data_IF_101997378303
#
_entry.id   IF_101997378303
#
_cell.length_a   1.000
_cell.length_b   1.000
_cell.length_c   1.000
_cell.angle_alpha   90.00
_cell.angle_beta   90.00
_cell.angle_gamma   90.00
#
_symmetry.space_group_name_H-M   'P 1'
#
loop_
_entity.id
_entity.type
_entity.pdbx_description
1 polymer ?
#
# COMPACT_ATOMS: atom_id res chain seq x y z
N UNK A 1 7.65 25.79 5.78
CA UNK A 1 7.66 24.43 5.85
C UNK A 1 7.73 23.77 4.26
N UNK A 2 8.24 23.00 3.95
CA UNK A 2 8.29 21.82 2.44
C UNK A 2 6.87 21.26 2.23
N UNK A 3 6.07 22.25 1.78
CA UNK A 3 4.75 21.31 1.73
C UNK A 3 4.66 19.75 0.98
N UNK A 4 5.21 18.52 1.87
CA UNK A 4 4.81 17.48 1.51
C UNK A 4 3.35 18.03 1.14
N UNK A 5 2.69 17.21 -0.03
CA UNK A 5 1.25 17.38 -0.80
C UNK A 5 0.79 16.67 -0.15
N UNK A 6 0.08 16.67 1.45
CA UNK A 6 -0.85 16.21 2.10
C UNK A 6 -2.24 17.17 1.82
N UNK A 7 -2.67 16.79 0.30
CA UNK A 7 -3.51 17.58 -0.22
C UNK A 7 -4.75 16.25 0.05
N UNK A 8 -4.61 15.87 0.82
CA UNK A 8 -5.51 15.13 1.27
C UNK A 8 -6.04 15.38 3.03
N UNK A 9 -4.65 16.75 2.79
CA UNK A 9 -5.53 17.48 4.63
C UNK A 9 -5.70 18.82 4.65
N UNK A 10 -6.42 19.17 3.65
CA UNK A 10 -7.38 20.59 3.50
C UNK A 10 -8.00 20.31 4.85
N UNK A 11 -7.69 21.20 5.94
CA UNK A 11 -8.45 21.15 6.60
C UNK A 11 -9.83 21.51 6.26
N UNK A 12 -11.48 21.29 6.72
CA UNK A 12 -12.54 21.97 6.73
C UNK A 12 -12.02 23.43 6.97
N UNK A 13 -12.41 24.60 6.21
CA UNK A 13 -12.38 25.62 6.65
C UNK A 13 -13.87 25.45 7.42
N UNK A 14 -14.01 25.82 8.79
CA UNK A 14 -14.83 25.99 9.44
C UNK A 14 -15.08 27.89 8.66
N UNK A 15 -15.62 28.19 8.03
CA UNK A 15 -16.56 29.39 8.18
C UNK A 15 -17.96 28.96 9.02
N UNK A 16 -17.47 29.69 9.69
CA UNK A 16 -18.66 29.90 10.73
C UNK A 16 -19.21 31.63 10.33
N UNK A 17 -20.20 31.11 9.41
CA UNK A 17 -21.67 32.26 9.38
C UNK A 17 -22.18 32.22 10.16
N UNK A 18 -22.30 32.89 11.25
CA UNK A 18 -23.23 33.41 12.27
C UNK A 18 -24.22 34.98 11.77
N UNK A 19 -25.44 34.25 11.38
CA UNK A 19 -26.40 35.28 10.85
C UNK A 19 -27.19 34.99 12.37
N UNK A 20 -27.52 36.34 12.94
CA UNK A 20 -28.28 36.74 13.91
C UNK A 20 -29.54 36.72 13.98
N UNK A 21 -30.43 35.94 14.62
CA UNK A 21 -31.39 36.25 15.57
C UNK A 21 -32.24 35.02 16.10
N UNK A 22 -32.34 35.04 17.21
CA UNK A 22 -33.04 34.34 18.27
C UNK A 22 -32.24 33.95 19.53
N UNK A 23 -33.50 34.78 20.64
CA UNK A 23 -32.73 34.95 22.06
C UNK A 23 -33.12 33.55 22.47
N UNK A 24 -32.12 32.36 22.54
CA UNK A 24 -32.18 31.47 23.00
C UNK A 24 -31.11 32.11 24.83
N UNK A 25 -31.65 30.89 25.55
CA UNK A 25 -31.16 31.11 27.19
C UNK A 25 -30.19 30.79 26.58
N UNK A 26 -28.88 31.92 27.84
CA UNK A 26 -27.56 31.83 27.99
C UNK A 26 -26.87 30.23 28.70
N UNK A 27 -27.08 29.33 27.93
CA UNK A 27 -26.35 27.92 28.76
C UNK A 27 -25.03 28.36 29.07
N UNK A 28 -24.52 28.53 30.60
CA UNK A 28 -23.82 28.39 31.37
C UNK A 28 -22.54 27.34 30.86
N UNK A 29 -21.61 27.90 29.66
CA UNK A 29 -21.37 26.89 28.72
C UNK A 29 -20.07 26.79 29.39
N UNK A 30 -19.40 27.17 30.16
CA UNK A 30 -17.94 27.02 31.00
C UNK A 30 -17.42 26.19 32.25
N UNK A 31 -18.45 24.97 32.54
CA UNK A 31 -18.50 24.25 33.69
C UNK A 31 -17.32 23.24 33.10
N UNK A 32 -16.21 23.67 34.14
CA UNK A 32 -14.67 22.85 33.49
C UNK A 32 -15.27 21.43 33.64
N UNK A 33 -14.29 20.62 32.22
CA UNK A 33 -14.65 18.80 32.40
C UNK A 33 -14.06 18.64 33.81
N UNK A 34 -14.68 17.40 34.63
CA UNK A 34 -13.96 17.11 35.74
C UNK A 34 -12.51 16.26 35.23
N UNK A 35 -11.96 16.48 35.91
CA UNK A 35 -10.09 16.24 36.14
C UNK A 35 -9.69 14.68 35.56
N UNK A 36 -9.64 13.97 34.62
CA UNK A 36 -9.79 12.85 34.24
C UNK A 36 -8.12 12.25 34.12
N UNK A 37 -7.98 11.18 34.81
CA UNK A 37 -6.70 10.29 35.00
C UNK A 37 -5.74 10.85 33.56
N UNK A 38 -4.90 11.18 33.31
CA UNK A 38 -3.91 11.23 32.52
C UNK A 38 -3.61 9.76 31.60
N UNK A 39 -4.11 8.67 32.29
CA UNK A 39 -3.51 7.63 31.42
C UNK A 39 -5.17 6.98 31.02
N UNK A 40 -5.91 7.57 31.16
CA UNK A 40 -7.36 7.75 30.34
C UNK A 40 -6.96 8.25 28.97
N UNK A 41 -6.55 9.46 29.43
CA UNK A 41 -6.51 10.54 28.40
C UNK A 41 -5.50 9.99 27.20
N UNK A 42 -4.65 9.99 27.67
CA UNK A 42 -3.51 8.53 26.66
C UNK A 42 -4.20 7.59 25.68
N UNK A 43 -4.72 6.65 26.35
CA UNK A 43 -5.58 5.81 26.21
C UNK A 43 -6.84 6.29 24.99
N UNK A 44 -7.69 7.58 25.46
CA UNK A 44 -8.37 8.09 24.27
C UNK A 44 -7.90 8.46 23.25
N UNK A 45 -6.58 8.81 23.54
CA UNK A 45 -5.82 9.57 22.41
C UNK A 45 -5.26 8.61 21.17
N UNK A 46 -4.45 7.70 21.73
CA UNK A 46 -4.12 6.29 21.27
C UNK A 46 -4.89 5.87 20.55
N UNK A 47 -6.18 5.69 21.45
CA UNK A 47 -7.22 4.42 20.56
C UNK A 47 -7.68 5.75 19.21
N UNK A 48 -8.26 7.13 19.08
CA UNK A 48 -8.71 7.88 18.55
C UNK A 48 -8.02 8.04 17.31
N UNK A 49 -5.98 8.43 17.57
CA UNK A 49 -5.64 8.87 16.78
C UNK A 49 -5.38 6.90 15.68
N UNK A 50 -5.39 6.12 16.34
CA UNK A 50 -4.95 4.79 15.42
C UNK A 50 -6.23 4.70 14.68
N UNK A 51 -7.57 4.81 14.97
CA UNK A 51 -8.58 4.86 14.50
C UNK A 51 -9.08 5.34 12.96
N UNK A 52 -8.53 6.90 13.47
CA UNK A 52 -9.33 8.11 12.86
C UNK A 52 -7.75 9.01 12.77
N UNK A 53 -7.44 9.22 11.23
CA UNK A 53 -6.02 9.81 10.78
C UNK A 53 -6.56 11.44 11.39
N UNK A 54 -7.39 11.69 10.61
CA UNK A 54 -7.98 13.23 11.03
C UNK A 54 -7.96 14.10 12.65
N UNK A 55 -8.50 12.81 13.53
CA UNK A 55 -8.37 12.92 15.24
C UNK A 55 -6.56 12.85 15.34
N UNK A 56 -5.91 12.32 14.60
CA UNK A 56 -4.41 11.97 15.16
C UNK A 56 -3.77 13.35 14.83
N UNK A 57 -4.03 13.84 13.64
CA UNK A 57 -3.46 15.47 13.10
C UNK A 57 -4.53 16.20 14.19
N UNK A 58 -5.67 16.46 14.43
CA UNK A 58 -6.71 17.11 15.95
C UNK A 58 -5.29 17.06 16.75
N UNK A 59 -5.08 15.60 17.45
CA UNK A 59 -4.91 15.56 18.84
C UNK A 59 -3.10 16.26 18.49
N UNK A 60 -2.53 16.13 17.84
CA UNK A 60 -1.09 16.70 17.60
C UNK A 60 -0.81 18.52 17.43
N UNK A 61 -2.06 18.45 17.49
CA UNK A 61 -1.99 20.23 17.37
C UNK A 61 -2.57 20.93 18.25
N UNK A 62 -3.14 20.24 19.73
CA UNK A 62 -3.90 20.36 21.33
C UNK A 62 -2.12 21.00 21.88
N UNK A 63 -1.76 19.82 22.34
CA UNK A 63 -0.25 20.17 23.16
C UNK A 63 0.51 19.40 22.15
N UNK A 64 2.21 19.58 22.83
CA UNK A 64 3.36 19.10 23.07
C UNK A 64 3.23 17.84 23.43
N UNK A 65 2.51 17.22 24.31
CA UNK A 65 2.63 16.15 24.76
C UNK A 65 1.26 15.47 24.00
N UNK A 66 0.40 16.02 23.58
CA UNK A 66 -0.62 15.13 22.83
C UNK A 66 -0.02 15.09 21.37
N UNK A 67 0.93 15.74 21.14
CA UNK A 67 1.51 15.39 19.94
C UNK A 67 2.59 14.08 19.65
N UNK A 68 3.16 13.95 20.90
CA UNK A 68 4.22 12.65 21.26
C UNK A 68 3.31 11.43 21.00
N UNK A 69 1.75 11.44 21.57
CA UNK A 69 0.89 10.04 21.54
C UNK A 69 0.35 10.26 20.07
N UNK A 70 0.11 10.89 19.40
CA UNK A 70 -0.25 11.22 18.28
C UNK A 70 0.59 10.91 16.50
N UNK A 71 1.43 11.15 16.97
CA UNK A 71 2.75 11.19 15.76
C UNK A 71 3.21 10.25 15.31
N UNK A 72 3.17 9.10 16.51
CA UNK A 72 3.65 7.68 15.55
C UNK A 72 2.39 6.97 14.66
N UNK A 73 1.10 7.34 15.24
CA UNK A 73 -0.04 6.78 14.14
C UNK A 73 -0.19 8.09 12.88
N UNK A 74 0.12 9.13 13.10
CA UNK A 74 -0.43 10.01 12.29
C UNK A 74 0.78 10.05 10.69
N UNK A 75 2.32 9.39 11.33
CA UNK A 75 3.45 9.04 10.25
C UNK A 75 3.92 7.45 10.09
N UNK A 76 2.67 6.54 11.04
CA UNK A 76 2.72 4.99 10.50
C UNK A 76 2.70 4.93 8.91
N UNK A 77 2.13 5.67 8.38
CA UNK A 77 1.68 5.42 6.99
C UNK A 77 1.83 6.64 6.28
N UNK A 78 3.06 6.37 5.43
CA UNK A 78 3.61 7.75 4.94
C UNK A 78 2.95 7.14 2.72
N UNK A 79 2.25 7.86 1.95
CA UNK A 79 2.07 8.01 0.38
C UNK A 79 2.60 9.13 0.48
N UNK A 80 4.20 8.82 -0.49
CA UNK A 80 4.96 9.89 -1.28
C UNK A 80 4.71 9.60 -2.80
N UNK A 81 4.05 10.62 -3.24
CA UNK A 81 3.68 10.83 -5.00
C UNK A 81 3.97 11.97 -5.30
N UNK A 82 5.59 12.12 -5.46
CA UNK A 82 6.30 13.34 -6.37
C UNK A 82 5.24 13.13 -7.29
N UNK A 83 5.19 14.99 -7.58
CA UNK A 83 4.31 15.90 -8.39
C UNK A 83 5.59 15.84 -9.55
N UNK A 84 5.45 15.66 -10.73
CA UNK A 84 6.08 15.67 -12.15
C UNK A 84 6.43 16.86 -12.52
N UNK A 85 7.21 17.62 -12.01
CA UNK A 85 7.41 18.80 -12.23
C UNK A 85 7.40 19.40 -12.99
N UNK A 86 6.61 19.01 -14.33
CA UNK A 86 6.19 18.72 -15.78
C UNK A 86 4.96 19.36 -15.79
N UNK A 87 3.94 18.97 -14.82
CA UNK A 87 2.59 19.37 -14.55
C UNK A 87 2.57 20.88 -14.28
N UNK A 88 3.14 21.82 -13.93
CA UNK A 88 2.78 23.21 -14.16
C UNK A 88 3.34 23.27 -15.55
N UNK A 89 2.78 23.58 -16.69
CA UNK A 89 2.43 24.53 -17.84
C UNK A 89 3.75 24.66 -18.48
N UNK A 90 4.18 23.83 -19.39
CA UNK A 90 4.57 24.23 -20.49
C UNK A 90 4.44 25.74 -21.33
N UNK A 91 3.89 26.32 -20.65
CA UNK A 91 3.35 27.88 -21.29
C UNK A 91 3.53 28.90 -20.12
N UNK A 92 5.11 28.90 -20.17
CA UNK A 92 6.06 30.46 -19.60
C UNK A 92 7.37 30.45 -19.69
N UNK A 93 8.07 30.80 -20.16
CA UNK A 93 9.59 30.70 -20.13
C UNK A 93 9.80 31.16 -19.04
N UNK A 94 9.47 30.69 -17.90
CA UNK A 94 10.19 31.19 -16.54
C UNK A 94 10.82 29.77 -15.95
N UNK A 95 12.54 31.11 -16.35
CA UNK A 95 13.50 30.59 -16.07
C UNK A 95 13.78 29.71 -14.78
N UNK A 96 13.80 28.35 -14.68
CA UNK A 96 14.70 28.07 -13.42
C UNK A 96 13.80 28.15 -11.88
N UNK A 97 13.48 26.66 -11.76
CA UNK A 97 13.47 26.26 -10.67
C UNK A 97 14.72 24.81 -10.48
N UNK A 98 16.27 25.41 -10.56
CA UNK A 98 17.11 24.45 -10.83
C UNK A 98 17.24 23.37 -8.87
N UNK A 99 16.88 24.23 -7.72
CA UNK A 99 16.91 23.35 -6.23
C UNK A 99 15.86 23.23 -6.42
N UNK A 100 15.64 21.74 -6.82
CA UNK A 100 15.10 20.78 -5.85
C UNK A 100 15.46 20.39 -4.08
N UNK A 101 15.21 21.67 -3.15
CA UNK A 101 15.78 21.57 -1.99
C UNK A 101 15.99 20.28 -1.29
N UNK A 102 17.73 20.11 -1.33
CA UNK A 102 17.53 18.87 -0.51
C UNK A 102 16.66 18.17 0.52
N UNK A 103 16.06 17.10 0.67
CA UNK A 103 15.20 17.25 1.19
C UNK A 103 15.63 17.26 3.31
N UNK A 104 15.24 18.00 3.70
CA UNK A 104 15.67 18.30 5.10
C UNK A 104 15.55 16.62 5.74
N UNK A 105 16.49 16.72 6.97
CA UNK A 105 16.31 15.60 7.37
C UNK A 105 14.93 14.90 8.08
N UNK A 106 13.91 14.38 7.26
CA UNK A 106 12.68 13.05 7.91
C UNK A 106 13.07 12.83 9.29
N UNK A 107 13.01 13.96 10.59
CA UNK A 107 12.56 13.98 11.86
C UNK A 107 12.09 12.78 12.24
N UNK A 108 10.83 12.58 11.40
CA UNK A 108 9.34 11.51 11.39
C UNK A 108 9.39 9.88 10.99
N UNK A 109 10.71 9.76 10.03
CA UNK A 109 10.94 8.96 9.28
C UNK A 109 11.23 7.41 10.27
N UNK A 110 11.46 7.52 10.99
CA UNK A 110 11.54 6.50 12.16
C UNK A 110 10.18 5.81 12.57
N UNK A 111 9.14 6.72 12.42
CA UNK A 111 7.74 6.51 12.77
C UNK A 111 6.96 6.12 11.70
N UNK A 112 7.65 5.60 10.77
CA UNK A 112 6.82 5.27 8.98
C UNK A 112 7.27 3.70 9.68
N UNK A 113 6.19 2.97 9.14
CA UNK A 113 6.30 1.46 8.93
C UNK A 113 5.63 0.83 7.39
N UNK A 114 5.11 1.89 7.38
CA UNK A 114 4.42 1.66 5.80
C UNK A 114 4.57 2.58 4.82
N UNK A 115 4.87 2.29 3.95
CA UNK A 115 5.91 3.24 3.13
C UNK A 115 5.42 2.94 1.57
N UNK A 116 4.49 3.88 1.15
CA UNK A 116 4.16 4.18 -0.43
C UNK A 116 4.86 4.88 -1.15
N UNK A 117 5.43 4.25 -2.74
CA UNK A 117 6.71 5.21 -2.94
C UNK A 117 6.02 5.38 -4.35
N UNK A 118 5.42 6.20 -4.90
CA UNK A 118 4.64 6.36 -6.92
C UNK A 118 5.48 7.15 -7.41
N UNK A 119 6.87 6.95 -7.49
CA UNK A 119 7.61 7.70 -8.74
C UNK A 119 7.12 7.73 -10.03
N UNK A 120 6.80 8.39 -10.34
CA UNK A 120 6.76 8.68 -12.05
C UNK A 120 8.30 9.03 -12.27
N UNK A 121 9.01 7.78 -13.37
CA UNK A 121 9.94 7.04 -13.42
C UNK A 121 11.03 8.34 -14.24
N UNK A 122 10.83 9.31 -14.46
CA UNK A 122 11.71 10.60 -14.54
C UNK A 122 11.89 11.23 -12.86
N UNK A 123 11.73 10.81 -11.80
CA UNK A 123 12.24 10.94 -10.18
C UNK A 123 14.03 10.34 -10.54
N UNK A 124 13.99 11.43 -9.56
CA UNK A 124 15.94 11.41 -9.29
C UNK A 124 15.79 10.25 -8.36
N UNK A 125 16.70 9.02 -8.37
CA UNK A 125 17.09 7.94 -7.92
C UNK A 125 17.77 7.85 -6.31
N UNK A 126 18.33 9.31 -6.48
CA UNK A 126 18.44 10.33 -5.23
C UNK A 126 17.36 10.61 -4.13
N UNK A 127 16.81 10.87 -4.26
CA UNK A 127 15.22 10.99 -3.91
C UNK A 127 14.28 10.38 -2.98
N UNK A 128 14.83 8.99 -3.71
CA UNK A 128 13.68 7.65 -3.40
C UNK A 128 14.87 7.12 -2.56
N UNK A 129 15.85 7.01 -2.59
CA UNK A 129 17.36 6.75 -1.55
C UNK A 129 17.44 7.42 -0.34
N UNK A 130 17.27 9.03 -0.43
CA UNK A 130 16.64 9.71 0.81
C UNK A 130 15.67 8.91 1.63
N UNK A 131 14.46 9.07 0.99
CA UNK A 131 13.19 8.37 1.79
C UNK A 131 13.40 6.86 2.04
N UNK A 132 14.06 6.00 1.51
CA UNK A 132 14.81 4.93 2.01
C UNK A 132 15.43 5.20 3.37
N UNK A 133 16.33 5.96 3.04
CA UNK A 133 17.26 6.11 4.50
C UNK A 133 16.49 6.77 5.68
N UNK A 134 15.83 7.80 5.33
CA UNK A 134 14.98 8.17 6.85
C UNK A 134 14.35 7.13 7.16
N UNK A 135 13.52 6.47 6.59
CA UNK A 135 12.37 5.54 6.94
C UNK A 135 13.02 4.49 7.65
N UNK A 136 13.57 4.45 8.93
CA UNK A 136 14.13 3.11 9.37
C UNK A 136 12.96 1.93 10.03
N UNK A 137 12.14 2.28 10.37
CA UNK A 137 10.94 0.87 10.25
C UNK A 137 10.16 0.55 9.39
N UNK A 138 10.29 0.72 7.78
CA UNK A 138 9.27 0.20 7.59
C UNK A 138 9.34 -1.35 7.24
N UNK A 139 7.99 -1.93 7.28
CA UNK A 139 7.51 -3.21 7.40
C UNK A 139 6.81 -3.50 6.65
N UNK A 140 6.52 -2.46 5.72
CA UNK A 140 5.25 -2.87 4.41
C UNK A 140 5.94 -1.73 3.85
N UNK A 141 6.42 -2.39 2.59
CA UNK A 141 6.40 -0.94 1.21
C UNK A 141 5.96 -1.61 0.05
N UNK A 142 5.55 -0.49 -0.67
CA UNK A 142 4.76 -0.48 -2.31
C UNK A 142 5.83 0.87 -2.60
N UNK A 143 5.87 0.22 -3.80
CA UNK A 143 7.15 0.71 -4.53
C UNK A 143 6.64 0.64 -6.13
N UNK A 144 7.31 1.51 -7.14
CA UNK A 144 7.40 1.26 -8.55
C UNK A 144 8.39 0.50 -8.71
N UNK A 145 8.63 -1.13 -9.78
CA UNK A 145 9.73 -1.79 -9.66
C UNK A 145 10.64 -1.10 -10.14
N UNK A 146 11.37 0.14 -11.05
CA UNK A 146 12.19 1.04 -10.92
C UNK A 146 12.90 1.11 -9.92
N UNK A 147 12.01 1.44 -8.56
CA UNK A 147 12.63 1.95 -7.48
C UNK A 147 13.36 0.87 -6.80
N UNK A 148 13.35 -0.41 -7.19
CA UNK A 148 13.75 -1.37 -6.45
C UNK A 148 15.53 -1.21 -6.65
N UNK A 149 15.96 -0.41 -7.68
CA UNK A 149 17.56 0.10 -7.89
C UNK A 149 17.73 0.60 -7.05
N UNK A 150 16.79 1.93 -6.45
CA UNK A 150 17.37 2.67 -5.47
C UNK A 150 17.37 2.45 -3.87
N UNK A 151 17.04 1.18 -3.85
CA UNK A 151 16.23 0.73 -2.26
C UNK A 151 17.98 0.07 -1.71
N UNK A 152 18.53 -0.78 -2.79
CA UNK A 152 19.84 -1.34 -2.74
C UNK A 152 21.22 -0.91 -2.29
N UNK A 153 21.28 0.66 -2.66
CA UNK A 153 22.25 1.26 -2.23
C UNK A 153 22.13 2.21 -1.09
N UNK A 154 20.56 2.66 -0.33
CA UNK A 154 20.04 2.95 0.57
C UNK A 154 20.39 2.14 1.70
N UNK A 155 20.20 0.70 1.75
CA UNK A 155 20.90 0.03 2.68
C UNK A 155 21.98 -0.23 2.77
N UNK A 156 22.90 -0.51 1.52
CA UNK A 156 24.27 -0.76 1.53
C UNK A 156 24.92 0.68 2.09
N UNK A 157 24.34 1.91 1.99
CA UNK A 157 25.07 3.04 2.74
C UNK A 157 24.49 3.52 4.14
N UNK A 158 24.02 2.72 4.54
CA UNK A 158 23.37 2.78 6.09
C UNK A 158 23.77 1.72 6.60
N UNK A 159 24.24 0.64 6.08
CA UNK A 159 25.00 -0.51 6.77
C UNK A 159 26.36 0.04 6.87
N UNK A 160 27.23 0.52 5.86
CA UNK A 160 28.43 0.98 5.68
C UNK A 160 28.49 2.24 6.92
N UNK A 161 27.09 3.54 7.09
CA UNK A 161 27.36 4.29 7.90
C UNK A 161 27.25 3.64 9.78
N UNK A 162 26.51 2.63 9.58
CA UNK A 162 26.42 1.87 11.01
C UNK A 162 27.69 1.48 11.68
N UNK A 163 28.05 0.71 10.72
CA UNK A 163 29.53 -0.25 10.53
C UNK A 163 30.86 0.73 11.43
N UNK A 164 30.57 1.95 10.52
CA UNK A 164 31.37 3.06 10.94
C UNK A 164 31.53 3.81 12.43
N UNK A 165 29.87 4.11 12.66
CA UNK A 165 29.48 4.55 14.08
C UNK A 165 29.97 3.73 15.41
N UNK A 166 29.83 2.10 14.83
CA UNK A 166 30.35 0.61 16.03
C UNK A 166 31.68 1.08 16.30
N UNK A 167 32.42 0.97 14.65
CA UNK A 167 34.25 1.21 15.30
C UNK A 167 34.43 2.60 15.87
N UNK A 168 33.79 3.28 16.03
CA UNK A 168 33.63 4.83 16.70
C UNK A 168 33.50 4.66 18.42
N UNK A 169 32.75 3.43 18.61
CA UNK A 169 32.13 3.37 20.21
C UNK A 169 30.82 4.10 20.34
N UNK A 170 30.28 5.07 19.36
CA UNK A 170 28.72 5.60 19.46
C UNK A 170 27.75 4.63 20.19
N UNK A 171 27.40 4.17 21.30
CA UNK A 171 25.98 3.99 21.72
C UNK A 171 24.87 4.46 20.97
N UNK A 172 24.74 4.31 19.45
CA UNK A 172 23.21 5.01 18.99
C UNK A 172 22.36 3.95 19.24
N UNK A 173 21.81 4.26 19.70
CA UNK A 173 20.62 3.58 19.80
C UNK A 173 19.71 3.43 18.68
N UNK A 174 19.64 2.56 17.60
CA UNK A 174 18.80 2.67 16.44
C UNK A 174 18.63 0.75 15.98
N UNK A 175 17.47 0.56 16.17
CA UNK A 175 16.97 -0.77 15.41
C UNK A 175 17.43 -0.81 14.23
N UNK A 176 17.78 -2.36 13.47
CA UNK A 176 18.26 -2.23 12.27
C UNK A 176 17.24 -2.14 11.28
N UNK A 177 17.37 -1.22 10.04
CA UNK A 177 16.90 -0.59 9.06
C UNK A 177 17.84 -1.49 7.99
N UNK A 178 16.24 -2.43 6.99
CA UNK A 178 15.21 -2.99 7.12
C UNK A 178 15.02 -4.09 7.39
N UNK A 179 15.69 -4.19 8.41
CA UNK A 179 15.54 -5.70 9.44
C UNK A 179 13.87 -6.23 9.74
N UNK A 180 13.02 -4.93 9.85
CA UNK A 180 11.56 -5.03 9.77
C UNK A 180 10.51 -5.32 8.51
N UNK A 181 11.33 -5.28 7.27
CA UNK A 181 10.56 -5.23 6.11
C UNK A 181 9.93 -6.72 5.69
N UNK A 182 8.57 -6.73 5.67
CA UNK A 182 8.02 -8.24 5.44
C UNK A 182 7.24 -8.01 4.18
N UNK A 183 6.47 -6.91 4.03
CA UNK A 183 5.40 -7.31 2.73
C UNK A 183 5.92 -6.01 1.93
N UNK A 184 5.99 -6.38 0.40
CA UNK A 184 6.27 -5.95 -0.80
C UNK A 184 4.86 -5.92 -1.59
N UNK A 185 5.14 -4.38 -1.73
CA UNK A 185 4.19 -4.34 -2.99
C UNK A 185 4.44 -2.91 -4.35
N UNK A 186 4.50 -4.63 -5.47
CA UNK A 186 5.05 -3.93 -6.57
C UNK A 186 4.18 -3.06 -7.53
N UNK A 187 3.95 -1.59 -7.57
CA UNK A 187 3.15 -0.78 -8.39
C UNK A 187 3.15 -0.86 -10.07
N UNK A 188 4.33 -1.58 -10.39
CA UNK A 188 4.22 -1.41 -11.97
C UNK A 188 4.88 -2.82 -12.10
N UNK A 189 4.59 -3.37 -13.19
CA UNK A 189 4.99 -4.53 -14.13
C UNK A 189 6.74 -4.09 -13.78
N UNK A 190 7.05 -5.41 -13.38
CA UNK A 190 8.56 -5.92 -12.85
C UNK A 190 9.21 -6.68 -13.75
N UNK A 191 10.49 -6.93 -13.65
CA UNK A 191 11.30 -7.84 -14.85
C UNK A 191 12.48 -8.32 -14.14
N UNK A 192 12.71 -9.39 -14.30
CA UNK A 192 13.70 -10.65 -13.51
C UNK A 192 14.86 -9.27 -13.69
N UNK A 193 15.31 -8.69 -14.30
CA UNK A 193 16.40 -7.62 -13.99
C UNK A 193 16.12 -6.60 -13.35
N UNK A 194 15.03 -6.04 -12.48
CA UNK A 194 14.96 -5.62 -11.17
C UNK A 194 15.18 -5.53 -10.12
N UNK A 195 15.45 -7.31 -10.03
CA UNK A 195 15.63 -7.84 -8.48
C UNK A 195 16.96 -8.45 -8.34
N UNK A 196 17.79 -7.97 -9.48
CA UNK A 196 18.88 -8.80 -9.36
C UNK A 196 19.99 -7.95 -8.25
N UNK A 197 19.22 -6.25 -8.12
CA UNK A 197 19.86 -5.41 -7.19
C UNK A 197 19.68 -6.14 -5.83
N UNK A 198 19.30 -6.74 -5.50
CA UNK A 198 18.41 -7.25 -3.90
C UNK A 198 19.30 -8.74 -3.74
N UNK A 199 19.41 -9.05 -4.68
CA UNK A 199 19.89 -10.66 -4.59
C UNK A 199 21.31 -10.30 -4.00
N UNK A 200 21.87 -11.10 -2.72
CA UNK A 200 22.52 -11.15 -2.10
C UNK A 200 22.58 -10.04 -1.24
N UNK A 201 21.84 -9.16 -1.07
CA UNK A 201 21.80 -8.03 -0.38
C UNK A 201 21.51 -8.29 1.24
N UNK A 202 22.69 -8.58 2.02
CA UNK A 202 22.51 -8.52 3.20
C UNK A 202 22.27 -7.42 3.95
N UNK A 203 21.58 -7.72 5.13
CA UNK A 203 20.89 -7.18 6.03
C UNK A 203 22.33 -6.80 7.15
N UNK A 204 22.09 -5.88 8.71
CA UNK A 204 23.40 -5.86 9.42
C UNK A 204 23.06 -7.13 10.34
N UNK A 205 22.21 -7.69 10.80
CA UNK A 205 22.36 -9.15 11.16
C UNK A 205 22.74 -10.20 10.67
N UNK A 206 22.89 -10.06 9.45
CA UNK A 206 23.87 -11.12 8.13
C UNK A 206 22.43 -11.25 7.43
N UNK A 207 21.51 -11.48 7.86
CA UNK A 207 20.13 -11.94 6.97
C UNK A 207 20.60 -11.54 5.23
N UNK A 208 19.98 -12.10 4.61
CA UNK A 208 19.54 -11.78 3.49
C UNK A 208 18.04 -11.22 3.33
N UNK A 209 17.80 -9.60 2.88
CA UNK A 209 17.18 -9.24 2.95
C UNK A 209 15.85 -9.33 2.33
N UNK A 210 15.74 -10.12 1.06
CA UNK A 210 14.78 -11.11 0.70
C UNK A 210 14.23 -12.06 1.32
N UNK A 211 14.75 -12.58 2.07
CA UNK A 211 14.58 -13.60 3.37
C UNK A 211 13.48 -13.20 4.06
N UNK A 212 13.43 -11.88 4.63
CA UNK A 212 12.78 -11.54 5.79
C UNK A 212 11.50 -11.09 4.97
N UNK A 213 11.10 -11.30 3.28
CA UNK A 213 9.64 -11.04 2.89
C UNK A 213 8.64 -12.09 2.63
N UNK A 214 7.79 -12.07 3.53
CA UNK A 214 6.51 -12.76 3.70
C UNK A 214 5.55 -13.21 3.11
N UNK A 215 5.44 -11.78 2.43
CA UNK A 215 3.92 -11.04 1.43
C UNK A 215 4.92 -10.40 0.26
N UNK A 216 3.92 -10.60 -0.46
CA UNK A 216 4.42 -10.04 -1.98
C UNK A 216 3.11 -9.79 -3.09
N UNK A 217 2.43 -8.64 -3.30
CA UNK A 217 1.71 -8.27 -3.88
C UNK A 217 1.74 -7.50 -5.45
N UNK A 218 1.41 -8.02 -6.53
CA UNK A 218 2.04 -7.24 -7.61
C UNK A 218 0.74 -6.31 -8.19
N UNK A 219 0.24 -5.74 -8.65
CA UNK A 219 -0.46 -5.17 -9.12
C UNK A 219 -0.23 -4.56 -10.80
N UNK A 220 0.52 -4.99 -11.14
CA UNK A 220 0.35 -4.99 -12.59
C UNK A 220 1.59 -5.77 -13.11
N UNK A 221 1.04 -7.03 -14.15
CA UNK A 221 1.64 -7.99 -14.81
C UNK A 221 1.37 -7.62 -16.40
N UNK A 222 1.27 -6.87 -17.23
CA UNK A 222 0.87 -6.67 -18.28
C UNK A 222 1.69 -6.91 -19.45
N UNK A 223 3.11 -6.88 -18.90
CA UNK A 223 3.98 -7.22 -19.97
C UNK A 223 4.59 -7.96 -19.72
N UNK A 224 4.80 -8.86 -18.37
CA UNK A 224 5.24 -10.13 -18.40
C UNK A 224 4.75 -10.66 -16.95
N UNK A 225 5.05 -12.05 -17.08
CA UNK A 225 4.25 -12.96 -15.93
C UNK A 225 4.94 -13.45 -14.95
N UNK A 226 6.14 -12.58 -14.85
CA UNK A 226 7.58 -13.02 -13.71
C UNK A 226 7.02 -12.29 -12.79
N UNK A 227 7.19 -13.35 -11.58
CA UNK A 227 7.35 -13.14 -10.49
C UNK A 227 8.35 -13.54 -9.26
N UNK A 228 9.09 -12.84 -8.72
CA UNK A 228 10.39 -13.08 -8.30
C UNK A 228 9.73 -14.47 -6.66
N UNK A 229 9.03 -15.47 -7.02
CA UNK A 229 8.78 -16.17 -5.35
C UNK A 229 9.48 -17.01 -5.27
N UNK A 230 10.66 -17.55 -6.58
CA UNK A 230 12.02 -18.09 -6.25
C UNK A 230 13.03 -17.90 -5.73
N UNK A 231 13.10 -16.07 -5.18
CA UNK A 231 14.21 -15.58 -5.12
C UNK A 231 13.52 -14.99 -3.56
N UNK A 232 12.15 -15.83 -2.89
CA UNK A 232 11.65 -15.20 -2.00
C UNK A 232 11.40 -16.65 -0.90
N UNK A 233 12.71 -17.11 -0.35
CA UNK A 233 12.30 -18.63 0.33
C UNK A 233 11.28 -18.55 1.40
N UNK A 234 10.63 -17.09 2.06
CA UNK A 234 9.69 -17.38 2.92
C UNK A 234 8.97 -16.91 2.26
N UNK A 235 8.44 -16.62 1.13
CA UNK A 235 7.36 -16.21 1.16
C UNK A 235 5.67 -16.88 1.51
N UNK A 236 5.02 -16.42 2.49
CA UNK A 236 3.78 -17.17 2.59
C UNK A 236 2.82 -16.68 1.61
N UNK A 237 3.08 -15.60 1.23
CA UNK A 237 1.02 -14.84 0.42
C UNK A 237 1.91 -14.45 -0.53
N UNK A 238 1.01 -14.96 -1.92
CA UNK A 238 1.27 -14.25 -3.10
C UNK A 238 0.12 -13.67 -3.72
N UNK A 239 0.32 -12.09 -4.18
CA UNK A 239 -1.51 -11.57 -4.82
C UNK A 239 -0.81 -11.30 -6.08
N UNK A 240 -1.22 -11.54 -7.23
CA UNK A 240 -1.31 -11.29 -8.68
C UNK A 240 -2.24 -10.78 -9.34
N UNK A 241 -2.48 -10.25 -10.27
CA UNK A 241 -4.04 -9.49 -10.98
C UNK A 241 -3.79 -10.50 -12.20
N UNK A 242 -5.22 -11.31 -11.67
CA UNK A 242 -5.85 -12.49 -12.90
C UNK A 242 -5.50 -12.19 -13.90
N UNK A 243 -5.84 -10.88 -14.70
CA UNK A 243 -5.76 -11.08 -15.97
C UNK A 243 -4.39 -10.64 -16.57
N UNK A 244 -4.22 -10.31 -15.77
CA UNK A 244 -2.54 -10.23 -16.27
C UNK A 244 -1.28 -10.82 -16.68
N UNK A 245 -1.52 -12.24 -16.52
CA UNK A 245 -1.54 -13.81 -16.51
C UNK A 245 -1.96 -14.16 -17.91
N UNK A 246 -2.76 -13.43 -18.41
CA UNK A 246 -3.16 -14.28 -19.94
C UNK A 246 -3.80 -15.37 -19.60
N UNK A 247 -4.53 -15.55 -18.43
CA UNK A 247 -5.34 -16.76 -18.53
C UNK A 247 -6.16 -17.16 -19.40
N UNK A 248 -6.52 -18.42 -20.70
CA UNK A 248 -7.51 -18.38 -21.21
C UNK A 248 -8.37 -19.63 -20.60
N UNK A 249 -9.28 -19.13 -20.35
CA UNK A 249 -10.50 -20.06 -19.74
C UNK A 249 -10.69 -21.06 -20.69
N UNK A 250 -10.86 -21.38 -21.86
CA UNK A 250 -10.84 -22.07 -23.25
C UNK A 250 -9.81 -23.42 -23.06
N UNK A 251 -8.71 -23.30 -22.37
CA UNK A 251 -7.97 -24.81 -21.83
C UNK A 251 -8.13 -25.14 -20.88
N UNK A 252 -8.81 -24.33 -20.11
CA UNK A 252 -9.28 -25.17 -18.64
C UNK A 252 -7.30 -24.66 -17.71
N UNK A 253 -6.40 -23.77 -18.92
CA UNK A 253 -4.86 -23.85 -18.09
C UNK A 253 -5.04 -22.36 -16.67
N UNK A 254 -4.70 -22.44 -15.81
CA UNK A 254 -4.67 -20.94 -14.95
C UNK A 254 -2.64 -20.96 -15.75
N UNK A 255 -2.54 -20.07 -16.34
CA UNK A 255 -1.02 -19.76 -16.10
C UNK A 255 -0.57 -18.94 -14.74
N UNK A 256 -0.09 -19.40 -13.81
CA UNK A 256 0.82 -19.07 -12.95
C UNK A 256 1.88 -18.88 -13.54
N UNK A 257 2.93 -18.42 -12.91
CA UNK A 257 4.38 -18.26 -13.19
C UNK A 257 5.02 -19.10 -12.94
N UNK A 258 5.77 -19.42 -13.87
CA UNK A 258 6.26 -21.07 -13.44
C UNK A 258 6.88 -21.44 -11.83
N UNK A 259 6.23 -22.75 -11.00
CA UNK A 259 7.03 -22.80 -9.90
C UNK A 259 6.39 -22.48 -8.69
N UNK A 260 5.26 -21.77 -9.07
CA UNK A 260 4.65 -21.12 -7.99
C UNK A 260 3.82 -21.84 -7.00
N UNK A 261 3.26 -23.23 -7.71
CA UNK A 261 2.56 -23.87 -7.01
C UNK A 261 3.76 -24.71 -6.42
N UNK A 262 4.73 -24.79 -6.77
CA UNK A 262 5.81 -25.80 -6.06
C UNK A 262 6.43 -25.21 -5.06
N UNK A 263 6.26 -23.88 -4.82
CA UNK A 263 6.82 -23.33 -3.64
C UNK A 263 6.54 -23.37 -2.01
N UNK A 264 7.07 -24.33 -1.53
CA UNK A 264 6.84 -25.03 -0.52
C UNK A 264 6.35 -23.98 0.78
N UNK A 265 6.76 -22.78 1.21
CA UNK A 265 6.07 -21.71 2.15
C UNK A 265 5.14 -21.48 1.74
N UNK A 266 4.47 -21.17 0.47
CA UNK A 266 3.35 -20.55 0.17
C UNK A 266 2.01 -21.07 0.91
N UNK A 267 1.14 -20.24 1.19
CA UNK A 267 -0.02 -20.79 1.78
C UNK A 267 -1.23 -20.16 1.39
N UNK A 268 -0.96 -19.01 0.60
CA UNK A 268 -1.89 -18.29 0.05
C UNK A 268 -1.74 -17.49 -1.35
N UNK A 269 -2.49 -18.05 -2.16
CA UNK A 269 -2.03 -17.32 -3.82
C UNK A 269 -3.85 -16.65 -3.68
N UNK A 270 -3.23 -14.91 -4.00
CA UNK A 270 -4.55 -14.30 -4.35
C UNK A 270 -4.47 -13.97 -5.43
N UNK A 271 -5.62 -14.26 -6.38
CA UNK A 271 -5.87 -13.95 -7.61
C UNK A 271 -6.72 -12.74 -7.47
N UNK A 272 -6.16 -11.40 -7.58
CA UNK A 272 -6.75 -9.98 -7.76
C UNK A 272 -7.65 -9.80 -8.85
N UNK A 273 -9.08 -9.51 -9.26
CA UNK A 273 -10.08 -9.39 -10.35
C UNK A 273 -10.19 -7.99 -9.70
N UNK A 274 -9.46 -6.89 -10.87
CA UNK A 274 -10.28 -5.74 -10.79
C UNK A 274 -11.66 -5.14 -10.87
N UNK A 275 -12.47 -4.70 -10.02
CA UNK A 275 -13.87 -5.07 -10.30
C UNK A 275 -14.77 -4.37 -11.29
N UNK A 276 -14.01 -2.65 -12.00
CA UNK A 276 -14.40 -2.00 -13.17
C UNK A 276 -13.85 -3.33 -14.35
N UNK A 277 -12.85 -3.75 -14.40
CA UNK A 277 -12.43 -4.46 -15.46
C UNK A 277 -13.45 -5.75 -15.42
N UNK A 278 -13.58 -6.49 -14.47
CA UNK A 278 -14.77 -7.48 -14.68
C UNK A 278 -16.12 -7.70 -15.11
N UNK A 279 -16.85 -5.98 -14.57
CA UNK A 279 -17.71 -5.88 -14.92
C UNK A 279 -18.01 -4.90 -17.09
N UNK A 280 -16.77 -4.97 -17.32
CA UNK A 280 -16.28 -3.60 -18.90
C UNK A 280 -15.47 -4.35 -19.82
N UNK A 281 -14.92 -5.39 -19.37
CA UNK A 281 -13.77 -6.41 -20.29
C UNK A 281 -14.92 -7.06 -21.01
N UNK A 282 -14.72 -7.38 -22.02
CA UNK A 282 -16.04 -8.30 -22.65
C UNK A 282 -14.88 -9.87 -22.66
N UNK A 283 -13.43 -9.78 -22.66
CA UNK A 283 -12.57 -10.90 -22.77
C UNK A 283 -13.05 -11.65 -21.33
N UNK A 284 -13.31 -11.53 -20.19
CA UNK A 284 -13.81 -12.38 -19.47
C UNK A 284 -15.42 -13.34 -19.91
N UNK A 285 -15.95 -12.73 -20.30
CA UNK A 285 -17.30 -13.44 -20.89
C UNK A 285 -16.95 -14.19 -22.08
N UNK A 286 -16.04 -13.48 -22.69
CA UNK A 286 -15.80 -14.62 -24.30
C UNK A 286 -14.90 -16.04 -24.23
N UNK A 287 -14.69 -16.12 -23.21
CA UNK A 287 -13.23 -17.17 -22.24
C UNK A 287 -14.18 -18.16 -21.99
N UNK A 288 -15.61 -17.96 -21.37
CA UNK A 288 -16.45 -18.79 -20.79
C UNK A 288 -17.36 -19.78 -21.59
N UNK A 289 -17.89 -19.05 -22.69
CA UNK A 289 -18.73 -20.32 -23.39
C UNK A 289 -19.44 -19.73 -25.16
N UNK A 290 -18.77 -20.37 -26.25
CA UNK A 290 -18.70 -19.46 -27.29
C UNK A 290 -20.58 -20.03 -27.53
N UNK A 291 -21.23 -20.85 -26.65
CA UNK A 291 -22.61 -21.19 -27.56
C UNK A 291 -23.36 -21.19 -26.51
N UNK A 292 -23.93 -20.75 -25.08
CA UNK A 292 -25.27 -20.53 -24.60
C UNK A 292 -24.97 -19.70 -22.99
N UNK A 293 -26.40 -19.36 -23.26
CA UNK A 293 -26.75 -18.46 -21.50
C UNK A 293 -26.18 -17.58 -21.41
N UNK A 294 -26.69 -15.98 -20.58
CA UNK A 294 -26.44 -14.92 -19.99
C UNK A 294 -26.32 -14.60 -18.49
N UNK A 295 -25.06 -15.63 -18.51
CA UNK A 295 -24.59 -16.08 -17.15
C UNK A 295 -24.66 -14.44 -16.57
N UNK A 296 -24.99 -14.43 -15.03
CA UNK A 296 -24.67 -13.09 -14.41
C UNK A 296 -23.37 -12.68 -13.88
N UNK A 297 -22.65 -11.51 -13.94
CA UNK A 297 -21.50 -11.51 -13.58
C UNK A 297 -20.98 -12.06 -12.01
N UNK A 298 -22.14 -11.43 -11.42
CA UNK A 298 -22.29 -12.43 -10.08
C UNK A 298 -22.06 -14.01 -10.46
N UNK A 299 -22.36 -14.54 -11.05
CA UNK A 299 -22.58 -16.30 -11.38
C UNK A 299 -21.23 -16.37 -12.02
N UNK A 300 -20.63 -15.83 -13.00
CA UNK A 300 -19.29 -15.85 -13.68
C UNK A 300 -18.54 -16.11 -12.80
N UNK A 301 -18.41 -14.95 -11.82
CA UNK A 301 -17.57 -14.98 -10.61
C UNK A 301 -17.55 -15.68 -9.57
N UNK A 302 -18.42 -16.38 -9.26
CA UNK A 302 -18.58 -17.64 -8.31
C UNK A 302 -17.56 -19.02 -9.30
N UNK A 303 -18.20 -18.80 -9.97
CA UNK A 303 -17.71 -20.33 -11.35
C UNK A 303 -15.99 -20.09 -11.35
N UNK A 304 -15.76 -19.06 -11.44
CA UNK A 304 -13.91 -18.70 -11.52
C UNK A 304 -13.94 -19.32 -9.95
N UNK A 305 -14.11 -18.87 -8.87
CA UNK A 305 -13.83 -19.21 -7.47
C UNK A 305 -13.96 -20.54 -6.84
N UNK A 306 -15.08 -21.39 -7.68
CA UNK A 306 -15.01 -22.55 -7.32
C UNK A 306 -14.11 -23.57 -8.32
N UNK A 307 -13.85 -22.74 -9.43
CA UNK A 307 -12.56 -23.52 -11.30
C UNK A 307 -11.43 -23.86 -10.14
N UNK A 308 -11.06 -22.56 -9.06
CA UNK A 308 -9.55 -22.20 -8.44
C UNK A 308 -9.14 -23.24 -7.72
N UNK A 309 -10.43 -23.03 -7.00
CA UNK A 309 -10.59 -23.87 -6.16
C UNK A 309 -10.66 -25.28 -5.81
N UNK A 310 -10.90 -26.05 -6.88
CA UNK A 310 -10.81 -27.42 -7.56
C UNK A 310 -9.00 -28.04 -7.94
N UNK A 311 -8.52 -26.44 -8.48
CA UNK A 311 -7.27 -26.43 -9.07
C UNK A 311 -6.30 -26.84 -8.05
N UNK A 312 -6.20 -25.59 -6.60
CA UNK A 312 -5.22 -25.96 -5.12
C UNK A 312 -6.00 -25.13 -4.78
N UNK A 313 -5.90 -25.97 -3.46
CA UNK A 313 -6.96 -25.19 -2.26
C UNK A 313 -5.92 -23.88 -1.76
N UNK A 314 -4.76 -23.93 -1.90
CA UNK A 314 -4.22 -22.43 -1.54
C UNK A 314 -4.67 -21.51 -2.59
N UNK A 315 -5.19 -21.48 -3.53
CA UNK A 315 -5.58 -20.46 -4.65
C UNK A 315 -7.02 -19.67 -3.93
N UNK A 316 -6.54 -18.03 -3.97
CA UNK A 316 -7.80 -17.21 -3.52
C UNK A 316 -8.49 -16.59 -4.76
N UNK A 317 -9.54 -15.74 -4.48
CA UNK A 317 -9.87 -15.01 -5.75
C UNK A 317 -10.56 -13.52 -4.85
N UNK A 318 -10.15 -12.53 -5.10
CA UNK A 318 -10.96 -11.39 -4.29
C UNK A 318 -11.21 -10.42 -5.68
N UNK A 319 -12.04 -9.51 -5.44
CA UNK A 319 -12.13 -7.97 -6.24
C UNK A 319 -11.44 -6.84 -5.95
N UNK A 320 -10.60 -6.68 -6.14
CA UNK A 320 -9.74 -5.57 -5.83
C UNK A 320 -9.02 -4.77 -7.08
N UNK A 321 -8.77 -3.73 -7.14
CA UNK A 321 -9.38 -2.81 -6.26
C UNK A 321 -10.97 -2.76 -6.70
N UNK A 322 -11.75 -2.30 -5.82
CA UNK A 322 -13.34 -2.35 -6.19
C UNK A 322 -13.30 -0.95 -6.78
N UNK A 323 -14.69 -0.94 -7.69
CA UNK A 323 -14.60 0.30 -8.52
C UNK A 323 -14.94 1.31 -7.62
N UNK A 324 -14.02 2.37 -7.61
CA UNK A 324 -14.46 3.79 -7.07
C UNK A 324 -13.08 3.57 -6.26
N UNK A 325 -12.08 2.54 -5.77
CA UNK A 325 -11.45 2.77 -5.42
C UNK A 325 -9.64 3.03 -5.78
N UNK A 326 -8.71 3.12 -5.59
CA UNK A 326 -7.39 3.09 -5.38
C UNK A 326 -6.99 2.47 -4.88
N UNK A 327 -5.83 1.18 -5.80
CA UNK A 327 -4.90 0.35 -4.67
C UNK A 327 -4.43 0.65 -3.82
N UNK A 328 -3.67 2.35 -4.18
CA UNK A 328 -3.08 2.82 -3.28
C UNK A 328 -3.94 3.32 -1.77
N UNK A 329 -5.13 3.70 -2.20
CA UNK A 329 -5.74 3.58 -0.90
C UNK A 329 -6.34 2.31 -0.18
N UNK A 330 -7.01 1.45 -0.80
CA UNK A 330 -7.20 -0.09 -0.48
C UNK A 330 -5.89 -0.44 0.70
N UNK A 331 -4.71 -0.29 0.14
CA UNK A 331 -3.34 -0.75 0.85
C UNK A 331 -3.33 -0.05 1.82
N UNK A 332 -3.28 1.72 1.67
CA UNK A 332 -2.75 2.85 2.85
C UNK A 332 -4.16 2.10 4.29
N UNK A 333 -5.34 1.62 4.00
CA UNK A 333 -6.52 1.45 4.71
C UNK A 333 -6.14 0.06 5.56
N UNK A 334 -5.75 -1.02 4.69
CA UNK A 334 -5.07 -2.30 5.54
C UNK A 334 -4.01 -1.49 6.54
N UNK A 335 -2.97 -1.39 6.09
CA UNK A 335 -2.00 -0.43 6.69
C UNK A 335 -2.25 0.37 8.24
N UNK A 336 -3.19 0.83 7.97
CA UNK A 336 -4.40 1.19 9.54
C UNK A 336 -5.08 0.45 10.40
N UNK A 337 -4.61 -1.04 9.47
CA UNK A 337 -5.59 -1.93 10.70
C UNK A 337 -6.98 -1.97 10.14
N UNK A 338 -7.40 -1.38 8.51
CA UNK A 338 -8.44 -2.15 8.01
C UNK A 338 -8.04 -3.27 7.66
N UNK A 339 -8.71 -4.21 6.96
CA UNK A 339 -9.02 -5.29 6.37
C UNK A 339 -7.83 -5.59 5.82
N UNK A 340 -6.93 -6.25 5.44
CA UNK A 340 -5.75 -6.65 4.51
C UNK A 340 -6.11 -7.29 3.21
N UNK A 341 -6.08 -7.45 2.20
CA UNK A 341 -6.45 -8.20 1.14
C UNK A 341 -6.09 -9.79 1.27
N UNK A 342 -5.52 -10.11 2.81
CA UNK A 342 -5.50 -11.82 2.88
C UNK A 342 -6.34 -11.74 3.63
N UNK A 343 -6.96 -10.94 4.44
CA UNK A 343 -8.19 -11.31 5.31
C UNK A 343 -9.46 -11.30 4.94
N UNK A 344 -9.44 -10.62 3.95
CA UNK A 344 -11.29 -10.29 2.64
C UNK A 344 -10.55 -10.94 2.27
N UNK A 345 -9.61 -11.89 1.48
CA UNK A 345 -9.46 -13.36 0.42
C UNK A 345 -9.47 -14.46 1.70
N UNK A 346 -9.25 -14.46 2.51
CA UNK A 346 -9.69 -15.77 3.61
C UNK A 346 -11.17 -15.16 4.12
N UNK A 347 -11.82 -14.35 4.45
CA UNK A 347 -13.15 -14.41 5.02
C UNK A 347 -14.05 -14.21 4.18
N UNK A 348 -13.91 -14.29 2.63
CA UNK A 348 -14.41 -14.48 1.92
C UNK A 348 -14.83 -15.86 1.24
N UNK A 349 -13.84 -16.56 1.54
CA UNK A 349 -13.92 -17.68 1.29
C UNK A 349 -14.42 -18.76 2.35
N UNK A 350 -14.17 -18.06 3.71
CA UNK A 350 -14.98 -18.81 4.99
C UNK A 350 -16.08 -18.28 4.98
N UNK A 351 -16.58 -17.48 4.44
CA UNK A 351 -18.49 -16.84 4.56
C UNK A 351 -19.14 -17.54 2.88
N UNK A 352 -18.94 -17.92 1.56
CA UNK A 352 -18.49 -17.84 0.70
C UNK A 352 -19.57 -16.50 0.01
N UNK A 353 -18.74 -15.56 0.57
CA UNK A 353 -19.18 -14.23 -0.12
C UNK A 353 -18.23 -13.66 -1.46
N UNK A 354 -18.12 -14.31 -2.13
CA UNK A 354 -17.25 -14.29 -3.02
C UNK A 354 -18.44 -13.36 -4.05
N UNK A 355 -18.08 -12.56 -4.42
CA UNK A 355 -18.80 -11.54 -5.43
C UNK A 355 -20.17 -11.36 -5.14
N UNK A 356 -20.40 -11.29 -3.76
CA UNK A 356 -22.18 -10.44 -3.32
C UNK A 356 -22.70 -9.67 -3.63
N UNK A 357 -21.27 -8.65 -3.61
CA UNK A 357 -21.68 -7.39 -4.32
C UNK A 357 -21.80 -7.15 -5.71
N UNK A 358 -21.66 -8.44 -6.66
CA UNK A 358 -21.63 -7.89 -8.24
C UNK A 358 -22.73 -7.74 -8.40
N UNK A 359 -23.61 -6.65 -9.71
CA UNK A 359 -24.45 -7.20 -10.14
C UNK A 359 -25.19 -8.15 -10.83
N UNK A 360 -26.16 -8.34 -10.53
CA UNK A 360 -27.12 -9.84 -11.55
C UNK A 360 -27.22 -9.44 -13.01
N UNK A 361 -27.02 -8.19 -13.16
CA UNK A 361 -26.57 -8.02 -14.74
C UNK A 361 -25.49 -7.15 -15.44
N UNK A 362 -25.49 -6.94 -16.36
CA UNK A 362 -23.84 -6.31 -16.60
C UNK A 362 -24.57 -4.85 -17.07
N UNK A 363 -23.74 -3.82 -16.86
CA UNK A 363 -24.52 -2.70 -16.74
C UNK A 363 -24.58 -2.24 -18.38
N UNK A 364 -25.83 -1.25 -18.52
CA UNK A 364 -26.23 -1.28 -20.12
C UNK A 364 -25.37 -0.27 -20.30
N UNK A 365 -24.67 -0.71 -21.88
CA UNK A 365 -23.61 -0.15 -22.20
C UNK A 365 -22.12 -0.99 -22.05
N UNK A 366 -21.53 -1.66 -21.50
CA UNK A 366 -20.60 -1.95 -21.35
C UNK A 366 -19.95 -3.50 -22.42
N UNK A 367 -21.37 -3.38 -23.52
CA UNK A 367 -21.17 -4.35 -24.99
C UNK A 367 -20.97 -3.69 -25.73
N UNK A 368 -19.97 -2.38 -26.07
CA UNK A 368 -19.64 -1.86 -26.96
C UNK A 368 -18.44 -2.01 -28.00
#
# INVERSE_FOLDING_TARGET
MPSVNLRYLSLPSFSARTSVDSSSPVMDSTRAFPPLPPELVIHMFEIAACNYPQAAQAISCVSTWARKIALPHLFSTVVYRPKPAFSRGMSSGANDSPNARPLRPLTWGHLVRNLWIESSGISNPTNEGEMFRACTNVENLALMSQSLRALAPSIQVQNLARLKAAADGSTLSSDPFPCRLRSMTLITHTFRYDWHFLVGLRLQDGSELLHNITHLRILDMTISSFAPHNLLPNLTHLALPYLDLGNDFKHDTLRLPPGVLEHRALRMIVLTVAEKKWLTNPWYQISWYPRKTNISPKATFRLLVEWLRNKDDRLYVVLSPRIGDDPCKEWADAARGGPSLWEMAAQARADDSHGVDLPVSFPKGAQR
#
